data_IF_355329047961
#
_entry.id   IF_355329047961
#
_cell.length_a   1.000
_cell.length_b   1.000
_cell.length_c   1.000
_cell.angle_alpha   90.00
_cell.angle_beta   90.00
_cell.angle_gamma   90.00
#
_symmetry.space_group_name_H-M   'P 1'
#
loop_
_entity.id
_entity.type
_entity.pdbx_description
1 polymer ?
#
# COMPACT_ATOMS: atom_id res chain seq x y z
N UNK A 1 8.24 -26.70 -0.37
CA UNK A 1 8.12 -24.79 -0.87
C UNK A 1 7.65 -24.68 0.53
N UNK A 2 8.39 -22.99 0.97
CA UNK A 2 7.59 -22.84 1.94
C UNK A 2 6.81 -21.66 2.07
N UNK A 3 5.65 -21.84 2.38
CA UNK A 3 4.59 -20.20 2.13
C UNK A 3 4.72 -19.52 3.13
N UNK A 4 5.06 -17.98 2.97
CA UNK A 4 5.13 -16.96 3.87
C UNK A 4 3.69 -16.24 3.78
N UNK A 5 3.10 -15.61 4.98
CA UNK A 5 2.60 -15.20 5.74
C UNK A 5 2.30 -14.03 5.29
N UNK A 6 1.11 -13.29 4.90
CA UNK A 6 0.95 -11.44 5.04
C UNK A 6 0.83 -11.63 6.49
N UNK A 7 0.98 -11.89 7.73
CA UNK A 7 1.28 -11.14 9.05
C UNK A 7 2.57 -10.42 9.25
N UNK A 8 3.47 -11.34 8.28
CA UNK A 8 5.01 -10.62 8.33
C UNK A 8 5.02 -9.23 7.41
N UNK A 9 5.59 -8.09 7.94
CA UNK A 9 4.67 -6.67 7.30
C UNK A 9 5.61 -6.55 6.70
N UNK A 10 7.27 -7.34 5.95
CA UNK A 10 7.90 -6.72 4.70
C UNK A 10 7.35 -7.83 3.68
N UNK A 11 6.43 -8.82 4.30
CA UNK A 11 5.46 -9.62 3.01
C UNK A 11 4.34 -9.26 2.19
N UNK A 12 4.02 -8.33 3.83
CA UNK A 12 2.24 -7.41 3.53
C UNK A 12 3.04 -6.39 2.44
N UNK A 13 3.97 -5.30 2.76
CA UNK A 13 4.76 -4.53 1.73
C UNK A 13 5.10 -4.89 0.15
N UNK A 14 5.50 -5.96 0.64
CA UNK A 14 6.11 -6.87 -1.16
C UNK A 14 4.58 -7.18 -1.73
N UNK A 15 3.40 -8.08 -0.99
CA UNK A 15 2.03 -7.45 -1.35
C UNK A 15 1.88 -6.73 -2.19
N UNK A 16 1.64 -5.74 -1.25
CA UNK A 16 0.73 -4.38 -1.56
C UNK A 16 1.38 -3.24 -2.87
N UNK A 17 3.06 -3.75 -2.92
CA UNK A 17 3.54 -3.19 -3.27
C UNK A 17 3.14 -3.97 -5.06
N UNK A 18 3.18 -5.28 -5.01
CA UNK A 18 3.61 -6.54 -6.08
C UNK A 18 1.73 -5.98 -6.90
N UNK A 19 0.70 -5.30 -6.00
CA UNK A 19 -0.60 -5.94 -7.14
C UNK A 19 -0.84 -4.63 -6.35
N UNK A 20 -0.67 -3.35 -7.02
CA UNK A 20 -1.13 -1.98 -6.79
C UNK A 20 -2.83 -2.23 -6.79
N UNK A 21 -3.79 -3.32 -7.48
CA UNK A 21 -5.49 -3.53 -7.41
C UNK A 21 -5.72 -4.07 -5.73
N UNK A 22 -5.06 -4.94 -5.67
CA UNK A 22 -5.56 -5.16 -3.57
C UNK A 22 -4.75 -4.38 -2.92
N UNK A 23 -3.56 -3.09 -2.98
CA UNK A 23 -3.94 -1.80 -2.43
C UNK A 23 -4.80 -1.26 -2.99
N UNK A 24 -5.34 -1.00 -4.08
CA UNK A 24 -6.44 0.21 -4.47
C UNK A 24 -7.94 -0.46 -3.73
N UNK A 25 -8.11 -1.38 -3.72
CA UNK A 25 -9.50 -2.16 -3.25
C UNK A 25 -8.87 -2.15 -1.39
N UNK A 26 -7.82 -2.40 -0.67
CA UNK A 26 -7.65 -1.77 0.67
C UNK A 26 -8.31 -0.36 0.70
N UNK A 27 -7.35 0.63 0.34
CA UNK A 27 -7.29 1.76 0.71
C UNK A 27 -9.01 2.36 -0.04
N UNK A 28 -9.86 1.52 -0.71
CA UNK A 28 -10.86 1.72 -0.82
C UNK A 28 -11.99 1.50 0.00
N UNK A 29 -11.21 0.25 0.97
CA UNK A 29 -12.31 -0.43 2.02
C UNK A 29 -11.99 0.24 3.07
N UNK A 30 -10.94 0.85 3.49
CA UNK A 30 -10.36 1.85 4.80
C UNK A 30 -10.78 3.06 4.54
N UNK A 31 -10.48 3.92 3.52
CA UNK A 31 -10.62 5.39 3.66
C UNK A 31 -12.60 5.56 3.19
N UNK A 32 -13.09 5.53 3.87
CA UNK A 32 -14.71 6.11 3.65
C UNK A 32 -14.82 7.31 3.06
N UNK A 33 -14.51 7.17 1.67
CA UNK A 33 -14.51 7.84 0.16
C UNK A 33 -16.10 8.36 -0.34
N UNK A 34 -16.66 9.52 -0.79
CA UNK A 34 -17.75 9.06 -1.32
C UNK A 34 -17.81 8.50 -2.85
N UNK A 35 -18.26 7.83 -3.48
CA UNK A 35 -18.82 6.99 -4.39
C UNK A 35 -17.89 7.16 -5.39
N UNK A 36 -17.72 8.56 -5.92
CA UNK A 36 -17.85 9.34 -6.89
C UNK A 36 -16.06 10.15 -6.87
N UNK A 37 -15.46 9.74 -5.59
CA UNK A 37 -14.20 10.19 -4.72
C UNK A 37 -13.60 8.89 -4.91
N UNK A 38 -14.00 7.67 -5.10
CA UNK A 38 -13.07 5.95 -4.89
C UNK A 38 -11.85 6.23 -5.67
N UNK A 39 -10.73 5.91 -4.83
CA UNK A 39 -9.78 5.53 -5.26
C UNK A 39 -9.55 4.72 -6.72
N UNK A 40 -9.16 5.63 -7.56
CA UNK A 40 -8.79 4.53 -9.37
C UNK A 40 -7.63 4.60 -9.59
N UNK A 41 -6.67 5.18 -8.92
CA UNK A 41 -4.75 4.52 -9.00
C UNK A 41 -4.33 4.58 -8.36
N UNK A 42 -2.99 4.09 -7.70
CA UNK A 42 -2.20 4.10 -6.65
C UNK A 42 -0.54 4.09 -7.83
N UNK A 43 0.59 4.82 -6.60
CA UNK A 43 1.54 4.35 -6.94
C UNK A 43 2.17 4.51 -6.05
N UNK A 44 3.16 3.04 -5.85
CA UNK A 44 4.10 2.84 -4.82
C UNK A 44 4.93 3.91 -4.98
N UNK A 45 5.56 4.73 -3.71
CA UNK A 45 6.64 5.48 -3.78
C UNK A 45 8.07 4.71 -3.63
N UNK A 46 7.71 3.66 -2.74
CA UNK A 46 9.03 2.86 -1.82
C UNK A 46 9.06 1.63 -1.81
N UNK A 47 8.65 0.97 -3.13
CA UNK A 47 8.37 -0.78 -3.73
C UNK A 47 9.17 -1.94 -3.21
N UNK A 48 10.55 -1.33 -2.80
CA UNK A 48 11.39 -2.03 -2.96
C UNK A 48 11.56 -1.92 -0.93
N UNK A 49 11.82 -3.63 -0.62
CA UNK A 49 12.18 -3.70 0.94
C UNK A 49 13.86 -3.88 1.05
N UNK A 50 14.39 -2.96 1.67
CA UNK A 50 15.94 -3.16 1.69
C UNK A 50 15.84 -4.60 2.80
N UNK A 51 17.32 -4.70 2.98
CA UNK A 51 17.67 -5.57 4.09
C UNK A 51 17.49 -5.16 5.53
N UNK A 52 17.81 -3.83 5.10
CA UNK A 52 18.39 -2.93 6.42
C UNK A 52 16.74 -2.51 7.24
N UNK A 53 15.44 -2.70 6.28
CA UNK A 53 13.99 -2.20 6.77
C UNK A 53 13.83 -3.72 7.58
N UNK A 54 14.53 -4.71 6.95
CA UNK A 54 13.59 -5.98 7.83
C UNK A 54 13.91 -5.70 8.84
N UNK A 55 14.89 -5.40 9.70
CA UNK A 55 15.11 -4.89 11.38
C UNK A 55 14.73 -3.91 12.06
N UNK A 56 14.25 -3.14 11.09
CA UNK A 56 13.48 -2.04 12.13
C UNK A 56 12.20 -2.75 12.83
N UNK A 57 11.70 -1.42 13.55
CA UNK A 57 10.46 -1.67 14.32
C UNK A 57 9.52 -1.54 13.24
N UNK A 58 9.04 -1.13 12.89
CA UNK A 58 8.08 -0.56 11.68
C UNK A 58 8.84 -0.88 10.08
N UNK A 59 7.95 -0.86 9.38
CA UNK A 59 7.82 -0.87 7.87
C UNK A 59 6.96 -0.02 6.73
N UNK A 60 7.63 1.19 6.58
CA UNK A 60 6.48 1.89 5.98
C UNK A 60 6.43 1.47 3.97
N UNK A 61 4.93 1.71 3.67
CA UNK A 61 4.69 1.95 2.49
C UNK A 61 4.25 3.52 2.24
N UNK A 62 4.82 3.92 1.58
CA UNK A 62 4.72 5.34 0.26
C UNK A 62 3.97 5.11 -0.36
N UNK A 63 2.78 6.33 -0.66
CA UNK A 63 1.79 5.75 -1.27
C UNK A 63 1.19 6.93 -2.14
N UNK A 64 1.54 7.32 -3.35
CA UNK A 64 0.47 8.46 -3.84
C UNK A 64 -0.67 7.95 -4.73
N UNK A 65 -2.17 7.90 -3.84
CA UNK A 65 -3.36 7.53 -4.59
C UNK A 65 -4.04 8.93 -5.35
N UNK A 66 -4.62 8.75 -6.51
CA UNK A 66 -5.39 9.60 -7.05
C UNK A 66 -7.10 8.71 -7.25
N UNK A 67 -8.14 9.80 -6.79
CA UNK A 67 -9.35 9.28 -6.76
C UNK A 67 -10.10 10.28 -7.97
N UNK A 68 -11.28 9.84 -8.27
CA UNK A 68 -11.97 9.56 -9.32
C UNK A 68 -12.05 11.18 -9.67
N UNK A 69 -11.96 12.16 -8.93
CA UNK A 69 -11.95 13.65 -9.18
C UNK A 69 -10.87 13.90 -9.68
N UNK A 70 -9.92 13.53 -9.48
CA UNK A 70 -8.54 13.90 -9.99
C UNK A 70 -7.47 13.89 -9.16
N UNK A 71 -8.22 14.12 -7.85
CA UNK A 71 -7.25 14.39 -6.60
C UNK A 71 -6.53 13.35 -5.95
N UNK A 72 -4.88 14.15 -5.57
CA UNK A 72 -4.04 12.98 -5.53
C UNK A 72 -3.74 13.26 -3.66
N UNK A 73 -3.28 11.97 -3.10
CA UNK A 73 -3.43 11.94 -1.56
C UNK A 73 -1.72 11.49 -1.50
N UNK A 74 -1.08 11.84 -0.90
CA UNK A 74 0.32 11.13 -0.16
C UNK A 74 -0.13 10.37 1.18
N UNK A 75 -0.14 8.91 1.05
CA UNK A 75 -0.52 8.34 2.34
C UNK A 75 0.75 7.78 2.86
N UNK A 76 1.14 7.61 3.74
CA UNK A 76 1.93 6.82 4.42
C UNK A 76 1.43 5.76 5.61
N UNK A 77 1.95 4.47 5.13
CA UNK A 77 0.98 3.54 5.55
C UNK A 77 2.35 2.90 6.72
N UNK A 78 2.08 2.54 8.01
CA UNK A 78 2.86 1.67 8.58
C UNK A 78 2.04 -0.06 8.67
N UNK A 79 3.28 -0.91 8.22
CA UNK A 79 2.94 -2.20 8.31
C UNK A 79 3.54 -3.12 9.35
#
# INVERSE_FOLDING_TARGET
>A
MILLTPKLDFIFKKLLAGDTGVLTDLLNSILVLPKNRRIRSVKVKNPIVLPEEITKKYIILDILATDGSGQSYEIEMQV
#
